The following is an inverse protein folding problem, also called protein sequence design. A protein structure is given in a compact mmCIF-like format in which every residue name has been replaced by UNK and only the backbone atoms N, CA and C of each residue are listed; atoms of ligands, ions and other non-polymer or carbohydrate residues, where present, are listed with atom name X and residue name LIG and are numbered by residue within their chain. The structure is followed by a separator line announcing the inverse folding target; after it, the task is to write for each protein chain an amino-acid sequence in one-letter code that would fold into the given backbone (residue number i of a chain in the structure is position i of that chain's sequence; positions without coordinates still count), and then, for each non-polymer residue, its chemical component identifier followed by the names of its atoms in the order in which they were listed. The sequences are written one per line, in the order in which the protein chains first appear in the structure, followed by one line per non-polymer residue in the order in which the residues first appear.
data_IF_627645387412
#
_entry.id   IF_627645387412
#
_cell.length_a   1.000
_cell.length_b   1.000
_cell.length_c   1.000
_cell.angle_alpha   90.00
_cell.angle_beta   90.00
_cell.angle_gamma   90.00
#
_symmetry.space_group_name_H-M   'P 1'
#
loop_
_entity.id
_entity.type
_entity.pdbx_description
1 polymer ?
#
# COMPACT_ATOMS: atom_id res chain seq x y z
N UNK A 1 -4.66 14.88 72.38
CA UNK A 1 -4.79 14.29 71.26
C UNK A 1 -5.74 15.00 70.59
N UNK A 2 -4.91 15.14 69.35
CA UNK A 2 -5.58 15.42 68.14
C UNK A 2 -5.33 15.13 67.04
N UNK A 3 -6.51 13.84 66.68
CA UNK A 3 -5.79 13.29 65.25
C UNK A 3 -7.31 12.20 65.12
N UNK A 4 -7.99 13.13 64.13
CA UNK A 4 -9.26 12.58 63.73
C UNK A 4 -9.96 13.34 63.17
N UNK A 5 -10.07 15.09 63.04
CA UNK A 5 -10.95 15.84 62.33
C UNK A 5 -10.22 16.16 60.75
N UNK A 6 -9.02 15.93 60.09
CA UNK A 6 -8.65 16.25 58.94
C UNK A 6 -9.20 15.06 58.03
N UNK A 7 -9.14 13.88 57.78
CA UNK A 7 -10.17 12.92 57.24
C UNK A 7 -11.46 13.16 57.17
N UNK A 8 -12.32 13.32 58.12
CA UNK A 8 -13.74 13.71 57.97
C UNK A 8 -14.62 14.77 56.98
N UNK A 9 -13.45 15.76 57.59
CA UNK A 9 -13.37 16.98 56.44
C UNK A 9 -13.42 16.84 54.69
N UNK A 10 -12.68 16.10 54.97
CA UNK A 10 -11.99 15.61 53.31
C UNK A 10 -12.92 14.75 52.54
N UNK A 11 -14.06 14.22 53.36
CA UNK A 11 -14.54 12.92 52.85
C UNK A 11 -15.74 13.88 52.23
N UNK A 12 -16.16 14.85 53.65
CA UNK A 12 -17.17 15.62 53.38
C UNK A 12 -16.88 16.40 51.80
N UNK A 13 -15.88 17.04 51.76
CA UNK A 13 -15.54 17.85 50.59
C UNK A 13 -15.47 17.08 49.37
N UNK A 14 -14.86 15.98 49.24
CA UNK A 14 -15.56 14.62 48.46
C UNK A 14 -17.11 14.58 47.68
N UNK A 15 -17.87 14.54 48.84
CA UNK A 15 -19.22 14.30 48.54
C UNK A 15 -19.88 15.30 48.45
N UNK A 16 -19.90 16.96 48.67
CA UNK A 16 -20.31 17.89 48.53
C UNK A 16 -20.01 18.27 47.12
N UNK A 17 -18.38 17.87 46.36
CA UNK A 17 -17.80 17.93 45.32
C UNK A 17 -18.80 16.93 44.45
N UNK A 18 -18.97 15.94 44.71
CA UNK A 18 -19.94 14.81 43.83
C UNK A 18 -21.12 15.57 43.55
N UNK A 19 -21.69 15.74 44.52
CA UNK A 19 -23.05 16.44 44.50
C UNK A 19 -22.69 17.56 43.68
N UNK A 20 -22.06 18.78 43.76
CA UNK A 20 -22.06 19.71 43.03
C UNK A 20 -21.97 19.52 41.64
N UNK A 21 -20.84 18.47 41.13
CA UNK A 21 -20.75 18.42 39.82
C UNK A 21 -21.99 16.95 39.20
N UNK A 22 -22.67 16.31 39.75
CA UNK A 22 -24.30 15.81 39.77
C UNK A 22 -25.07 17.03 38.91
N UNK A 23 -24.94 18.02 39.93
CA UNK A 23 -25.85 18.98 39.70
C UNK A 23 -25.48 19.96 38.23
N UNK A 24 -24.50 19.73 38.59
CA UNK A 24 -23.80 20.94 37.19
C UNK A 24 -24.34 19.69 35.87
N UNK A 25 -23.59 18.30 35.69
CA UNK A 25 -24.69 17.74 34.25
C UNK A 25 -25.64 17.75 34.31
N UNK A 26 -26.76 17.63 35.29
CA UNK A 26 -27.99 17.82 35.25
C UNK A 26 -28.80 19.10 34.65
N UNK A 27 -27.89 20.35 35.23
CA UNK A 27 -27.97 21.89 35.04
C UNK A 27 -27.75 21.76 32.89
N UNK A 28 -26.61 20.94 32.84
CA UNK A 28 -25.93 21.31 31.40
C UNK A 28 -26.93 20.14 30.64
N UNK A 29 -27.53 19.60 31.06
CA UNK A 29 -28.78 18.13 30.31
C UNK A 29 -29.68 19.16 30.16
N UNK A 30 -30.51 19.81 30.93
CA UNK A 30 -31.78 20.45 30.95
C UNK A 30 -31.77 21.98 30.24
N UNK A 31 -30.17 22.90 30.38
CA UNK A 31 -29.85 23.72 29.23
C UNK A 31 -29.55 23.84 27.57
N UNK A 32 -28.99 22.32 27.65
CA UNK A 32 -29.16 21.32 26.15
C UNK A 32 -30.20 22.29 24.80
N UNK A 33 -29.48 22.84 24.29
CA UNK A 33 -30.71 23.29 22.93
C UNK A 33 -31.36 21.97 22.67
N UNK A 34 -32.78 22.04 21.90
CA UNK A 34 -33.51 20.64 21.19
C UNK A 34 -32.49 21.20 20.01
N UNK A 35 -32.88 19.34 19.50
CA UNK A 35 -32.25 18.80 18.45
C UNK A 35 -32.78 20.00 16.91
N UNK A 36 -34.97 20.35 17.38
CA UNK A 36 -34.82 21.58 16.20
C UNK A 36 -34.43 22.58 16.14
N UNK A 37 -33.62 22.88 17.18
CA UNK A 37 -33.13 24.66 17.51
C UNK A 37 -32.52 24.58 16.48
N UNK A 38 -32.85 25.82 15.90
CA UNK A 38 -31.94 26.06 14.60
C UNK A 38 -30.33 26.33 14.32
N UNK A 39 -29.60 26.20 15.36
CA UNK A 39 -28.38 26.95 15.62
C UNK A 39 -28.02 25.32 15.55
N UNK A 40 -28.57 24.26 16.64
CA UNK A 40 -28.20 22.89 16.53
C UNK A 40 -27.83 22.73 14.98
N UNK A 41 -29.19 22.73 14.59
CA UNK A 41 -29.07 22.13 12.91
C UNK A 41 -28.19 22.57 12.12
N UNK A 42 -27.85 24.01 11.67
CA UNK A 42 -26.86 24.82 11.14
C UNK A 42 -25.46 24.14 11.60
N UNK A 43 -25.05 23.36 12.93
CA UNK A 43 -23.87 22.96 13.40
C UNK A 43 -24.10 21.79 12.53
N UNK A 44 -24.81 20.80 12.67
CA UNK A 44 -24.70 19.31 11.91
C UNK A 44 -24.85 19.30 10.74
N UNK A 45 -25.68 19.87 9.41
CA UNK A 45 -25.59 20.18 8.43
C UNK A 45 -23.98 20.51 7.63
N UNK A 46 -23.25 21.94 8.74
CA UNK A 46 -21.80 22.10 8.50
C UNK A 46 -21.01 20.48 8.71
N UNK A 47 -21.17 19.84 9.60
CA UNK A 47 -20.45 18.92 9.76
C UNK A 47 -20.59 17.84 8.92
N UNK A 48 -22.15 17.33 8.42
CA UNK A 48 -22.36 16.76 7.31
C UNK A 48 -21.93 17.04 6.08
N UNK A 49 -21.53 18.18 5.72
CA UNK A 49 -20.86 18.83 4.44
C UNK A 49 -19.72 18.60 4.66
N UNK A 50 -18.92 18.41 5.65
CA UNK A 50 -17.41 18.41 5.73
C UNK A 50 -17.01 16.81 5.48
N UNK A 51 -18.01 15.86 6.12
CA UNK A 51 -17.84 15.01 6.51
C UNK A 51 -18.13 14.04 4.79
N UNK A 52 -19.02 14.33 3.87
CA UNK A 52 -19.41 14.50 2.76
C UNK A 52 -18.48 14.57 1.66
N UNK A 53 -17.87 16.36 1.97
CA UNK A 53 -16.31 16.25 1.79
C UNK A 53 -15.49 15.62 1.66
N UNK A 54 -15.23 15.21 2.18
CA UNK A 54 -14.59 14.14 3.30
C UNK A 54 -14.27 12.60 2.50
N UNK A 55 -15.40 12.27 2.17
CA UNK A 55 -15.85 10.86 1.56
C UNK A 55 -15.71 11.15 0.26
N UNK A 56 -15.93 11.69 -0.59
CA UNK A 56 -15.52 12.26 -1.42
C UNK A 56 -14.18 11.96 -2.23
N UNK A 57 -13.33 12.79 -1.25
CA UNK A 57 -12.18 13.07 -1.33
C UNK A 57 -11.18 11.16 -1.23
N UNK A 58 -12.15 11.28 -0.15
CA UNK A 58 -11.49 9.46 -0.01
C UNK A 58 -11.79 8.81 -1.23
N UNK A 59 -12.98 8.62 -1.72
CA UNK A 59 -13.22 7.82 -2.85
C UNK A 59 -12.59 8.25 -3.94
N UNK A 60 -12.12 9.27 -4.18
CA UNK A 60 -11.57 9.87 -5.46
C UNK A 60 -10.22 9.42 -5.62
N UNK A 61 -9.38 9.45 -4.44
CA UNK A 61 -7.98 8.74 -4.16
C UNK A 61 -7.91 7.27 -4.04
N UNK A 62 -9.25 6.65 -3.46
CA UNK A 62 -9.31 5.37 -3.96
C UNK A 62 -8.91 4.69 -5.07
N UNK A 63 -9.98 5.41 -5.85
CA UNK A 63 -10.11 5.21 -7.60
C UNK A 63 -8.78 5.26 -8.25
N UNK A 64 -8.51 6.67 -7.85
CA UNK A 64 -6.87 6.99 -8.40
C UNK A 64 -5.69 6.35 -8.01
N UNK A 65 -5.80 5.28 -6.58
CA UNK A 65 -4.77 4.39 -6.12
C UNK A 65 -5.16 3.08 -6.99
N UNK A 66 -6.19 2.80 -7.14
CA UNK A 66 -6.74 1.28 -7.70
C UNK A 66 -6.40 1.44 -9.74
N UNK A 67 -6.51 3.07 -9.93
CA UNK A 67 -6.15 2.93 -11.11
C UNK A 67 -4.44 3.04 -11.65
N UNK A 68 -3.83 3.24 -10.64
CA UNK A 68 -2.25 3.48 -10.64
C UNK A 68 -1.74 1.83 -10.48
N UNK A 69 -2.33 1.23 -9.23
CA UNK A 69 -1.88 -0.07 -8.91
C UNK A 69 -2.10 -0.77 -10.58
N UNK A 70 -3.02 -0.97 -10.77
CA UNK A 70 -3.64 -1.75 -12.16
C UNK A 70 -2.50 -1.06 -13.27
N UNK A 71 -2.17 -0.05 -13.41
CA UNK A 71 -1.38 0.28 -14.68
C UNK A 71 0.06 0.05 -14.40
N UNK A 72 0.21 -0.25 -13.03
CA UNK A 72 1.19 -0.39 -12.54
C UNK A 72 1.96 -1.91 -12.75
N UNK A 73 0.66 -2.76 -12.44
CA UNK A 73 0.71 -4.74 -12.68
C UNK A 73 0.63 -5.22 -13.79
N UNK A 74 0.10 -3.96 -15.22
CA UNK A 74 0.38 -4.60 -16.24
C UNK A 74 1.30 -4.13 -16.95
N UNK A 75 2.17 -3.10 -16.57
CA UNK A 75 3.15 -2.60 -17.09
C UNK A 75 4.25 -3.24 -16.59
N UNK A 76 4.55 -4.34 -15.30
CA UNK A 76 5.19 -5.11 -15.07
C UNK A 76 5.34 -6.76 -15.79
N UNK A 77 3.78 -6.93 -15.70
CA UNK A 77 3.72 -7.78 -16.63
C UNK A 77 4.09 -8.03 -17.80
N UNK A 78 3.85 -6.75 -18.64
CA UNK A 78 4.54 -6.09 -20.23
C UNK A 78 5.55 -6.21 -20.16
N UNK A 79 6.80 -5.80 -19.13
CA UNK A 79 7.91 -6.04 -18.84
C UNK A 79 8.57 -7.48 -18.45
N UNK A 80 8.00 -8.30 -17.79
CA UNK A 80 8.36 -9.73 -17.69
C UNK A 80 8.02 -10.49 -18.86
N UNK A 81 7.19 -9.87 -19.90
CA UNK A 81 6.90 -10.48 -21.27
C UNK A 81 8.01 -10.49 -22.02
N UNK A 82 8.48 -8.97 -22.70
CA UNK A 82 9.22 -8.48 -22.87
C UNK A 82 10.74 -9.59 -22.28
N UNK A 83 10.87 -9.25 -21.36
CA UNK A 83 12.56 -9.89 -20.75
C UNK A 83 11.71 -11.81 -20.87
N UNK A 84 11.26 -11.74 -20.77
CA UNK A 84 11.06 -13.51 -21.27
C UNK A 84 11.25 -13.83 -22.72
N UNK A 85 10.37 -12.79 -23.52
CA UNK A 85 10.97 -12.88 -25.14
C UNK A 85 12.37 -12.69 -25.41
N UNK A 86 12.71 -11.92 -24.93
CA UNK A 86 14.41 -11.10 -25.20
C UNK A 86 15.39 -12.46 -24.59
N UNK A 87 15.27 -12.79 -23.53
CA UNK A 87 16.25 -14.06 -23.35
C UNK A 87 15.74 -15.52 -23.76
N UNK A 88 14.24 -15.41 -24.23
CA UNK A 88 14.04 -16.68 -25.90
C UNK A 88 14.54 -16.24 -26.68
N UNK A 89 15.36 -15.26 -27.25
CA UNK A 89 15.61 -14.85 -28.81
C UNK A 89 17.41 -14.76 -28.52
N UNK A 90 17.82 -14.45 -27.29
CA UNK A 90 19.01 -14.53 -27.18
C UNK A 90 19.54 -16.09 -27.02
N UNK A 91 18.44 -17.27 -26.16
CA UNK A 91 18.69 -18.37 -26.28
C UNK A 91 19.09 -19.02 -27.19
N UNK A 92 18.22 -18.69 -28.15
CA UNK A 92 18.22 -19.45 -29.43
C UNK A 92 19.60 -19.22 -30.60
N UNK A 93 19.90 -17.48 -30.10
CA UNK A 93 20.71 -17.28 -31.16
C UNK A 93 22.48 -17.42 -30.18
N UNK A 94 22.30 -17.96 -29.05
CA UNK A 94 23.08 -18.72 -28.96
C UNK A 94 23.63 -20.28 -28.79
N UNK A 95 22.36 -20.84 -29.25
CA UNK A 95 22.70 -21.89 -29.71
C UNK A 95 22.82 -22.12 -31.42
N UNK A 96 22.36 -20.91 -31.94
CA UNK A 96 22.69 -20.90 -33.53
C UNK A 96 24.00 -20.45 -33.29
N UNK A 97 24.66 -19.92 -32.75
CA UNK A 97 26.22 -19.42 -32.61
C UNK A 97 26.89 -20.66 -32.68
N UNK A 98 26.61 -21.90 -31.75
CA UNK A 98 27.26 -22.74 -31.46
C UNK A 98 27.24 -23.60 -31.83
N UNK A 99 26.40 -23.86 -32.83
CA UNK A 99 25.87 -25.18 -33.81
C UNK A 99 26.47 -24.76 -35.09
N UNK A 100 26.92 -23.45 -35.88
CA UNK A 100 27.75 -22.81 -36.77
C UNK A 100 29.32 -22.66 -36.53
N UNK A 101 29.78 -22.60 -35.29
CA UNK A 101 30.86 -23.05 -34.68
C UNK A 101 31.52 -24.09 -34.73
N UNK A 102 30.62 -25.76 -33.90
CA UNK A 102 30.75 -26.91 -34.11
C UNK A 102 30.58 -27.20 -35.48
N UNK A 103 30.00 -26.72 -36.76
CA UNK A 103 30.26 -26.72 -37.96
C UNK A 103 31.16 -26.32 -38.62
N UNK A 104 31.82 -25.44 -38.46
CA UNK A 104 33.21 -25.14 -38.68
C UNK A 104 34.42 -25.25 -38.06
N UNK A 105 34.46 -25.80 -36.75
CA UNK A 105 35.38 -27.13 -36.13
C UNK A 105 35.30 -28.72 -36.91
N UNK A 106 33.70 -28.90 -37.31
CA UNK A 106 33.92 -30.34 -38.34
C UNK A 106 34.63 -29.97 -39.59
N UNK A 107 34.39 -28.98 -40.46
CA UNK A 107 34.75 -28.78 -41.51
C UNK A 107 36.38 -28.79 -41.50
N UNK A 108 36.87 -27.98 -40.09
CA UNK A 108 38.42 -27.59 -40.07
C UNK A 108 39.21 -28.98 -40.30
N UNK A 109 38.46 -30.08 -39.40
CA UNK A 109 39.06 -31.28 -38.64
C UNK A 109 38.85 -32.14 -40.33
N UNK A 110 37.77 -31.70 -40.93
CA UNK A 110 37.47 -32.79 -42.40
C UNK A 110 38.95 -32.22 -43.44
N UNK A 111 38.81 -31.22 -43.11
CA UNK A 111 40.28 -30.80 -44.41
C UNK A 111 41.24 -30.90 -44.11
N UNK A 112 41.87 -31.22 -42.98
CA UNK A 112 42.83 -31.63 -42.25
C UNK A 112 43.07 -33.06 -42.75
N UNK A 113 42.17 -33.95 -42.42
CA UNK A 113 41.87 -35.12 -42.85
C UNK A 113 42.48 -35.63 -43.90
N UNK A 114 42.01 -34.70 -44.92
CA UNK A 114 41.78 -35.01 -46.34
C UNK A 114 42.82 -34.82 -46.88
N UNK A 115 43.18 -33.48 -46.27
CA UNK A 115 45.09 -32.76 -46.64
C UNK A 115 46.03 -34.18 -45.96
N UNK A 116 45.88 -34.85 -44.71
CA UNK A 116 46.85 -35.95 -44.33
C UNK A 116 46.52 -37.11 -45.31
N UNK A 117 45.69 -37.47 -45.71
CA UNK A 117 45.22 -38.88 -46.32
C UNK A 117 45.53 -38.16 -48.28
N UNK A 118 45.83 -37.28 -48.52
CA UNK A 118 46.30 -36.93 -49.98
C UNK A 118 47.73 -36.66 -49.88
N UNK A 119 48.62 -36.46 -48.65
CA UNK A 119 50.20 -36.62 -48.49
C UNK A 119 50.23 -38.45 -48.56
N UNK A 120 49.47 -39.46 -47.86
CA UNK A 120 49.69 -40.33 -47.39
C UNK A 120 49.58 -41.61 -48.64
N UNK A 121 48.70 -40.72 -49.84
CA UNK A 121 48.39 -41.86 -51.51
C UNK A 121 49.43 -41.18 -52.50
N UNK A 122 50.18 -40.42 -52.19
CA UNK A 122 51.50 -39.84 -52.72
C UNK A 122 52.79 -40.23 -52.30
#
# INVERSE_FOLDING_TARGET
MYVGQFKASQLVDRLEAAAKARQAAVARFRARPSAADPIVLARQSARRAVIQAREVRVNEREMARLAATAQHEAEALAAREREAAEAARQAAEKVERLAALAAEQKAARDARFAARKARARW
#
